data_IF_163719637331
#
_entry.id   IF_163719637331
#
_cell.length_a   1.000
_cell.length_b   1.000
_cell.length_c   1.000
_cell.angle_alpha   90.00
_cell.angle_beta   90.00
_cell.angle_gamma   90.00
#
_symmetry.space_group_name_H-M   'P 1'
#
loop_
_entity.id
_entity.type
_entity.pdbx_description
1 polymer ?
#
# COMPACT_ATOMS: atom_id res chain seq x y z
N UNK A 1 -18.86 40.80 -5.99
CA UNK A 1 -17.26 40.97 -6.21
C UNK A 1 -16.67 39.71 -6.28
N UNK A 2 -15.87 39.91 -7.21
CA UNK A 2 -15.10 38.48 -7.48
C UNK A 2 -14.05 37.93 -7.07
N UNK A 3 -13.58 38.75 -5.62
CA UNK A 3 -12.60 38.61 -5.17
C UNK A 3 -13.02 38.00 -3.60
N UNK A 4 -12.99 36.97 -3.12
CA UNK A 4 -13.28 37.16 -1.68
C UNK A 4 -12.11 36.64 -0.62
N UNK A 5 -11.97 36.88 0.38
CA UNK A 5 -11.33 36.51 1.99
C UNK A 5 -12.11 35.39 2.76
N UNK A 6 -11.70 34.14 2.48
CA UNK A 6 -12.60 32.90 3.44
C UNK A 6 -12.47 32.93 4.77
N UNK A 7 -11.00 33.50 5.18
CA UNK A 7 -10.21 32.67 6.29
C UNK A 7 -9.60 33.83 7.18
N UNK A 8 -10.38 35.25 6.30
CA UNK A 8 -9.79 36.21 7.00
C UNK A 8 -10.66 37.03 8.00
N UNK A 9 -10.77 37.66 9.01
CA UNK A 9 -11.45 38.31 9.79
C UNK A 9 -11.99 39.09 9.50
N UNK A 10 -13.56 39.05 9.30
CA UNK A 10 -14.33 39.91 9.04
C UNK A 10 -15.70 40.72 9.37
N UNK A 11 -14.85 40.91 11.20
CA UNK A 11 -16.16 40.70 12.09
C UNK A 11 -17.30 40.13 12.29
N UNK A 12 -17.47 39.16 11.32
CA UNK A 12 -18.80 38.45 12.08
C UNK A 12 -18.10 36.91 11.27
N UNK A 13 -19.07 35.95 11.77
CA UNK A 13 -19.01 34.64 10.97
C UNK A 13 -19.42 34.93 9.75
N UNK A 14 -18.23 34.21 8.72
CA UNK A 14 -18.53 34.07 7.31
C UNK A 14 -17.94 32.99 6.64
N UNK A 15 -17.31 31.70 7.23
CA UNK A 15 -17.20 30.44 6.81
C UNK A 15 -18.36 29.63 6.53
N UNK A 16 -18.55 29.77 5.51
CA UNK A 16 -19.80 28.98 4.94
C UNK A 16 -19.25 27.08 4.71
N UNK A 17 -20.46 26.36 4.52
CA UNK A 17 -20.27 24.96 4.53
C UNK A 17 -19.47 24.66 2.91
N UNK A 18 -19.98 25.60 2.19
CA UNK A 18 -19.58 25.12 0.95
C UNK A 18 -18.00 25.83 0.95
N UNK A 19 -17.93 27.12 1.37
CA UNK A 19 -16.29 27.49 0.86
C UNK A 19 -15.45 26.77 2.14
N UNK A 20 -15.43 26.04 3.36
CA UNK A 20 -15.06 25.08 3.95
C UNK A 20 -14.83 23.96 2.87
N UNK A 21 -15.94 23.12 2.21
CA UNK A 21 -15.87 22.08 1.52
C UNK A 21 -15.07 22.27 0.47
N UNK A 22 -15.18 23.26 -0.28
CA UNK A 22 -14.31 24.05 -1.52
C UNK A 22 -12.86 23.65 -0.69
N UNK A 23 -12.20 24.11 0.29
CA UNK A 23 -11.38 24.33 0.70
C UNK A 23 -10.87 22.62 0.73
N UNK A 24 -11.12 21.45 1.75
CA UNK A 24 -11.26 20.16 2.00
C UNK A 24 -11.29 19.56 0.17
N UNK A 25 -11.67 20.10 -0.61
CA UNK A 25 -11.95 19.24 -2.10
C UNK A 25 -10.44 19.87 -2.59
N UNK A 26 -10.33 20.93 -2.73
CA UNK A 26 -8.98 21.57 -3.32
C UNK A 26 -7.36 20.63 -2.86
N UNK A 27 -7.78 20.79 -1.06
CA UNK A 27 -6.46 20.14 -0.55
C UNK A 27 -6.50 18.48 -0.68
N UNK A 28 -7.81 17.87 -0.67
CA UNK A 28 -7.49 16.36 -0.54
C UNK A 28 -8.01 16.10 -1.54
N UNK A 29 -9.02 16.03 -2.24
CA UNK A 29 -9.81 15.98 -3.64
C UNK A 29 -11.13 15.91 -3.52
N UNK A 30 -11.78 15.60 -4.19
CA UNK A 30 -13.18 15.69 -4.93
C UNK A 30 -13.88 14.11 -4.24
N UNK A 31 -13.39 13.24 -4.18
CA UNK A 31 -13.33 11.82 -3.71
C UNK A 31 -13.74 11.54 -2.18
N UNK A 32 -13.76 10.33 -1.55
CA UNK A 32 -13.94 9.60 -0.30
C UNK A 32 -12.91 9.48 0.43
N UNK A 33 -12.52 10.21 1.34
CA UNK A 33 -10.95 9.74 1.56
C UNK A 33 -11.10 9.71 3.37
N UNK A 34 -10.37 9.06 4.27
CA UNK A 34 -10.21 8.42 5.63
C UNK A 34 -9.05 9.36 5.83
N UNK A 35 -8.67 9.94 6.67
CA UNK A 35 -7.59 10.86 6.75
C UNK A 35 -6.94 10.22 8.01
N UNK A 36 -5.48 10.14 8.06
CA UNK A 36 -4.52 9.96 9.37
C UNK A 36 -4.87 10.11 11.23
N UNK A 37 -5.84 11.00 11.01
CA UNK A 37 -6.26 10.93 11.98
C UNK A 37 -6.76 10.38 13.14
N UNK A 38 -6.82 10.43 14.75
CA UNK A 38 -7.10 9.91 15.44
C UNK A 38 -7.03 7.89 15.36
N UNK A 39 -7.81 7.35 15.55
CA UNK A 39 -7.89 6.05 15.57
C UNK A 39 -8.06 5.54 14.11
N UNK A 40 -8.41 6.09 13.35
CA UNK A 40 -8.69 5.78 11.71
C UNK A 40 -10.28 5.02 11.58
N UNK A 41 -11.09 4.90 12.71
CA UNK A 41 -11.96 4.78 12.68
C UNK A 41 -12.07 2.96 13.00
N UNK A 42 -10.68 2.75 13.65
CA UNK A 42 -10.31 1.61 14.03
C UNK A 42 -12.26 0.84 14.78
N UNK A 43 -12.34 -0.62 14.32
CA UNK A 43 -13.54 -1.34 14.78
C UNK A 43 -12.57 -2.62 15.83
N UNK A 44 -13.47 -2.95 16.38
CA UNK A 44 -13.62 -3.88 17.62
C UNK A 44 -14.74 -4.46 17.76
N UNK A 45 -14.60 -5.69 18.17
CA UNK A 45 -15.94 -6.42 18.28
C UNK A 45 -16.42 -6.02 19.45
N UNK A 46 -17.40 -5.90 20.23
CA UNK A 46 -17.43 -5.88 21.75
C UNK A 46 -18.42 -7.16 22.10
N UNK A 47 -19.41 -7.29 21.47
CA UNK A 47 -20.32 -9.01 21.88
C UNK A 47 -20.73 -9.35 20.08
N UNK A 48 -21.59 -10.32 20.39
CA UNK A 48 -22.12 -11.17 19.64
C UNK A 48 -22.65 -10.03 18.25
N UNK A 49 -23.27 -9.10 18.40
CA UNK A 49 -23.70 -8.23 17.64
C UNK A 49 -23.31 -6.51 18.26
N UNK A 50 -22.56 -6.26 18.65
CA UNK A 50 -22.05 -4.93 19.46
C UNK A 50 -21.10 -4.58 18.46
N UNK A 51 -20.16 -3.77 17.77
CA UNK A 51 -19.28 -3.11 17.24
C UNK A 51 -18.77 -1.66 17.67
N UNK A 52 -17.73 -1.70 18.56
CA UNK A 52 -17.37 0.07 18.60
C UNK A 52 -16.52 0.54 17.60
N UNK A 53 -16.66 1.66 16.74
CA UNK A 53 -15.99 2.18 15.97
C UNK A 53 -15.33 3.24 16.38
N UNK A 54 -14.10 3.27 16.99
CA UNK A 54 -13.00 4.83 17.31
C UNK A 54 -12.84 6.08 16.53
N UNK A 55 -12.99 6.57 17.37
CA UNK A 55 -12.37 7.95 16.54
C UNK A 55 -11.52 7.89 15.09
N UNK A 56 -11.90 8.54 14.56
CA UNK A 56 -11.66 8.92 12.85
C UNK A 56 -12.00 9.97 11.92
N UNK A 57 -10.83 10.90 11.10
CA UNK A 57 -11.70 11.55 10.51
C UNK A 57 -11.57 11.18 9.34
N UNK A 58 -12.82 12.00 8.13
CA UNK A 58 -13.04 11.48 6.76
C UNK A 58 -13.48 12.69 6.25
N UNK A 59 -12.92 12.85 4.79
CA UNK A 59 -13.96 14.10 3.61
C UNK A 59 -14.47 12.94 2.79
N UNK A 60 -15.48 13.52 2.56
CA UNK A 60 -16.47 12.72 1.48
C UNK A 60 -16.85 14.07 0.67
N UNK A 61 -16.52 13.97 -0.31
CA UNK A 61 -16.33 15.03 -1.43
C UNK A 61 -16.67 16.27 -0.87
N UNK A 62 -15.56 16.85 0.21
CA UNK A 62 -14.66 17.91 0.51
C UNK A 62 -16.02 18.40 1.94
N UNK A 63 -17.37 17.38 2.60
CA UNK A 63 -18.05 17.46 3.36
C UNK A 63 -16.90 16.55 4.92
N UNK A 64 -16.26 17.06 5.27
CA UNK A 64 -15.30 16.75 7.42
C UNK A 64 -16.35 16.08 7.38
N UNK A 65 -16.63 14.56 8.30
CA UNK A 65 -16.95 14.10 8.85
C UNK A 65 -16.02 13.35 10.25
N UNK A 66 -16.66 13.19 11.58
CA UNK A 66 -15.39 12.47 12.28
C UNK A 66 -15.96 11.77 13.39
N UNK A 67 -15.41 10.94 14.16
CA UNK A 67 -16.05 10.78 15.68
C UNK A 67 -15.02 11.51 16.62
N UNK A 68 -15.04 12.59 17.20
CA UNK A 68 -14.04 13.07 17.93
C UNK A 68 -12.88 11.98 18.58
N UNK A 69 -12.25 12.54 18.54
CA UNK A 69 -10.34 12.15 19.74
C UNK A 69 -11.03 11.90 20.95
N UNK A 70 -10.56 10.31 21.19
CA UNK A 70 -10.88 9.80 22.89
C UNK A 70 -12.34 9.76 23.05
N UNK A 71 -13.13 9.35 21.83
CA UNK A 71 -14.23 8.94 21.77
C UNK A 71 -14.76 7.72 20.73
N UNK A 72 -15.88 7.15 21.16
CA UNK A 72 -16.56 6.37 19.67
C UNK A 72 -18.13 6.56 19.50
N UNK A 73 -18.27 5.82 18.64
CA UNK A 73 -19.81 5.12 18.35
C UNK A 73 -19.96 3.58 18.49
N UNK A 74 -20.45 3.45 19.06
CA UNK A 74 -21.61 2.29 19.24
C UNK A 74 -22.44 1.64 18.49
N UNK A 75 -22.14 0.48 17.33
CA UNK A 75 -23.06 0.04 16.54
C UNK A 75 -23.68 -1.23 16.59
N UNK A 76 -24.95 -1.20 16.48
CA UNK A 76 -25.75 -2.16 16.92
C UNK A 76 -25.86 -3.33 15.04
N UNK A 77 -25.55 -4.69 15.28
CA UNK A 77 -25.84 -5.24 14.19
C UNK A 77 -26.56 -6.23 14.76
N UNK A 78 -27.56 -6.44 14.15
CA UNK A 78 -28.94 -7.34 13.84
C UNK A 78 -28.38 -8.82 13.59
N UNK A 79 -28.78 -9.74 14.97
CA UNK A 79 -28.99 -10.93 15.05
C UNK A 79 -29.03 -11.48 14.10
N UNK A 80 -28.37 -12.54 13.37
CA UNK A 80 -28.20 -13.06 12.29
C UNK A 80 -29.22 -14.39 12.47
N UNK A 81 -29.31 -15.57 11.58
CA UNK A 81 -30.20 -16.67 11.87
C UNK A 81 -30.00 -17.97 11.89
N UNK A 82 -29.88 -19.20 12.78
CA UNK A 82 -28.70 -20.44 12.43
C UNK A 82 -29.08 -20.44 11.42
N UNK A 83 -27.50 -21.56 10.86
CA UNK A 83 -28.08 -21.98 9.85
C UNK A 83 -27.76 -21.16 8.58
N UNK A 84 -27.43 -19.65 8.71
CA UNK A 84 -27.51 -18.60 7.75
C UNK A 84 -25.95 -18.00 8.09
N UNK A 85 -26.05 -17.13 6.52
CA UNK A 85 -24.77 -16.27 6.61
C UNK A 85 -25.77 -14.92 5.82
N UNK A 86 -24.47 -13.73 6.20
CA UNK A 86 -25.27 -12.41 5.76
C UNK A 86 -23.83 -11.56 6.08
N UNK A 87 -24.01 -10.56 5.12
CA UNK A 87 -22.87 -9.84 5.23
C UNK A 87 -23.69 -8.10 5.60
N UNK A 88 -23.60 -7.38 6.39
CA UNK A 88 -23.99 -6.79 6.57
C UNK A 88 -23.45 -5.02 6.27
N UNK A 89 -23.05 -3.91 5.93
CA UNK A 89 -22.31 -2.64 5.64
C UNK A 89 -22.41 -1.82 6.92
N UNK A 90 -21.21 -1.55 7.40
CA UNK A 90 -21.30 -0.17 8.60
C UNK A 90 -20.68 0.94 6.92
N UNK A 91 -21.86 2.33 7.27
CA UNK A 91 -21.69 3.44 6.43
C UNK A 91 -21.56 4.51 7.22
N UNK A 92 -20.49 5.28 6.50
CA UNK A 92 -20.79 7.09 7.51
C UNK A 92 -21.96 7.35 6.18
N UNK A 93 -23.28 7.57 6.91
CA UNK A 93 -24.09 8.04 6.13
C UNK A 93 -23.88 10.01 5.80
N UNK A 94 -23.63 10.54 5.08
CA UNK A 94 -24.28 11.94 4.99
C UNK A 94 -25.61 12.07 4.52
N UNK A 95 -26.42 13.12 4.66
CA UNK A 95 -27.92 13.24 4.66
C UNK A 95 -27.69 14.78 4.57
N UNK A 96 -28.78 15.79 4.00
CA UNK A 96 -29.20 17.08 3.93
C UNK A 96 -30.60 17.18 4.18
N UNK A 97 -31.33 17.71 4.85
CA UNK A 97 -32.48 18.17 5.09
C UNK A 97 -32.61 19.40 3.99
N UNK A 98 -33.29 18.87 2.49
CA UNK A 98 -33.21 20.34 1.94
C UNK A 98 -34.86 21.29 2.63
N UNK A 99 -35.82 20.92 3.67
CA UNK A 99 -36.68 22.10 4.25
C UNK A 99 -35.35 22.58 5.23
N UNK A 100 -35.10 21.99 6.30
CA UNK A 100 -34.39 22.49 6.72
C UNK A 100 -32.84 23.65 6.51
N UNK A 101 -32.23 23.12 5.17
CA UNK A 101 -31.14 23.48 5.20
C UNK A 101 -30.09 22.60 5.86
N UNK A 102 -30.09 21.74 6.63
CA UNK A 102 -29.50 21.17 7.85
C UNK A 102 -28.69 19.69 7.16
N UNK A 103 -27.83 20.22 6.97
CA UNK A 103 -26.39 18.61 6.63
C UNK A 103 -26.03 18.18 8.13
N UNK A 104 -26.03 16.99 7.86
CA UNK A 104 -25.85 15.61 9.11
C UNK A 104 -25.19 14.53 8.78
N UNK A 105 -24.49 13.91 9.09
CA UNK A 105 -23.58 12.36 9.53
C UNK A 105 -23.90 11.39 10.48
N UNK A 106 -23.95 9.96 9.87
CA UNK A 106 -24.71 9.36 11.17
C UNK A 106 -23.52 7.94 10.59
N UNK A 107 -23.63 6.92 11.33
CA UNK A 107 -23.10 5.86 11.43
C UNK A 107 -24.45 4.69 11.02
N UNK A 108 -24.31 4.37 10.24
CA UNK A 108 -25.95 3.43 9.76
C UNK A 108 -25.09 2.13 9.39
N UNK A 109 -25.94 1.25 9.49
CA UNK A 109 -25.92 -0.19 9.48
C UNK A 109 -26.77 -0.76 8.16
N UNK A 110 -25.88 -0.96 7.15
CA UNK A 110 -27.16 -1.31 5.94
C UNK A 110 -27.06 -2.90 5.97
N UNK A 111 -27.94 -3.32 6.43
CA UNK A 111 -28.77 -5.02 6.24
C UNK A 111 -28.56 -5.74 5.36
N UNK A 112 -27.79 -6.55 4.87
CA UNK A 112 -27.63 -7.85 3.74
C UNK A 112 -29.13 -8.65 3.77
N UNK A 113 -29.01 -9.76 2.73
CA UNK A 113 -29.65 -10.55 2.80
C UNK A 113 -29.07 -11.48 3.74
N UNK A 114 -30.07 -12.52 4.40
CA UNK A 114 -29.36 -13.96 4.58
C UNK A 114 -29.46 -14.97 3.72
N UNK A 115 -28.64 -15.50 3.70
CA UNK A 115 -28.37 -17.08 3.11
C UNK A 115 -28.01 -18.40 3.80
N UNK A 116 -28.35 -19.55 3.04
CA UNK A 116 -27.54 -20.60 3.17
C UNK A 116 -25.94 -20.78 2.83
N UNK A 117 -25.62 -20.24 1.63
CA UNK A 117 -24.39 -20.14 1.19
C UNK A 117 -23.75 -18.88 1.63
N UNK A 118 -21.92 -19.82 2.20
CA UNK A 118 -21.14 -18.82 3.03
C UNK A 118 -20.47 -17.62 2.20
N UNK A 119 -21.09 -17.62 1.14
CA UNK A 119 -20.65 -16.36 -0.24
C UNK A 119 -21.99 -15.78 0.26
N UNK A 120 -21.80 -14.68 0.93
CA UNK A 120 -23.04 -13.75 0.81
C UNK A 120 -22.82 -12.53 0.28
N UNK A 121 -23.53 -11.73 -0.48
CA UNK A 121 -23.47 -10.07 -0.99
C UNK A 121 -23.70 -9.30 -0.72
N UNK A 122 -22.29 -8.41 -0.99
CA UNK A 122 -22.34 -6.92 0.28
C UNK A 122 -23.96 -6.24 -0.07
N UNK A 123 -24.97 -5.60 0.56
CA UNK A 123 -25.94 -5.01 0.51
C UNK A 123 -25.39 -3.94 -0.68
N UNK A 124 -26.33 -3.62 -1.10
CA UNK A 124 -26.68 -1.92 -1.55
C UNK A 124 -26.60 -1.02 -0.68
N UNK A 125 -25.81 0.38 -0.94
CA UNK A 125 -25.64 1.67 -0.79
C UNK A 125 -25.77 2.35 -1.57
N UNK A 126 -26.51 3.95 -1.25
CA UNK A 126 -26.44 4.89 -1.89
C UNK A 126 -25.35 5.49 -2.49
N UNK A 127 -24.39 5.92 -3.62
CA UNK A 127 -23.81 6.72 -4.15
C UNK A 127 -23.73 7.68 -4.81
N UNK A 128 -24.42 8.79 -4.06
CA UNK A 128 -24.05 10.07 -3.95
C UNK A 128 -23.31 11.35 -4.80
N UNK A 129 -23.76 12.18 -5.56
CA UNK A 129 -22.45 13.25 -5.99
C UNK A 129 -23.27 14.49 -4.79
N UNK A 130 -23.10 14.66 -3.70
CA UNK A 130 -23.17 15.84 -3.10
C UNK A 130 -22.46 17.05 -3.63
N UNK A 131 -21.71 16.75 -4.81
CA UNK A 131 -20.91 18.19 -5.14
C UNK A 131 -22.51 18.43 -6.31
N UNK A 132 -22.97 17.69 -6.77
CA UNK A 132 -24.22 17.40 -7.78
C UNK A 132 -25.82 17.57 -6.86
N UNK A 133 -25.52 18.25 -5.48
CA UNK A 133 -26.91 18.55 -5.08
C UNK A 133 -27.77 16.96 -4.40
N UNK A 134 -26.53 16.19 -4.23
CA UNK A 134 -27.22 14.82 -3.90
C UNK A 134 -27.47 14.96 -2.42
N UNK A 135 -28.89 14.40 -2.11
CA UNK A 135 -29.03 14.96 -0.46
C UNK A 135 -28.91 13.89 0.38
N UNK A 136 -28.24 12.85 -0.10
CA UNK A 136 -27.47 11.26 0.56
C UNK A 136 -26.55 10.74 0.05
N UNK A 137 -25.43 10.36 0.79
CA UNK A 137 -24.21 9.48 0.24
C UNK A 137 -23.65 8.63 1.06
N UNK A 138 -23.47 7.17 0.71
CA UNK A 138 -22.86 6.24 1.64
C UNK A 138 -21.23 5.96 1.75
N UNK A 139 -20.61 6.09 2.73
CA UNK A 139 -19.45 5.85 2.45
C UNK A 139 -18.92 4.57 3.56
N UNK A 140 -19.14 3.03 2.49
CA UNK A 140 -18.66 2.21 3.06
C UNK A 140 -17.31 2.04 4.41
N UNK A 141 -17.33 1.93 5.37
CA UNK A 141 -16.27 1.65 6.39
C UNK A 141 -16.12 0.11 6.50
N UNK A 142 -16.88 -0.51 6.94
CA UNK A 142 -17.14 -2.07 7.07
C UNK A 142 -17.84 -2.93 6.32
N UNK A 143 -17.53 -4.03 5.90
CA UNK A 143 -18.33 -5.59 6.31
C UNK A 143 -18.10 -5.97 7.06
N UNK A 144 -19.32 -6.55 7.72
CA UNK A 144 -19.20 -7.09 9.00
C UNK A 144 -20.33 -8.51 8.06
N UNK A 145 -19.38 -9.53 8.94
CA UNK A 145 -19.79 -10.97 8.43
C UNK A 145 -20.56 -11.90 9.73
N UNK A 146 -21.47 -12.31 9.29
CA UNK A 146 -22.30 -13.51 10.28
C UNK A 146 -22.69 -14.47 9.64
N UNK A 147 -22.01 -15.14 10.49
CA UNK A 147 -22.37 -16.97 10.66
C UNK A 147 -23.41 -17.32 11.94
N UNK A 148 -24.73 -17.87 11.40
CA UNK A 148 -25.71 -18.25 12.90
C UNK A 148 -26.29 -16.73 13.56
N UNK A 149 -25.75 -16.92 14.44
CA UNK A 149 -26.25 -15.60 15.26
C UNK A 149 -24.58 -14.67 15.82
N UNK A 150 -23.54 -15.01 15.17
CA UNK A 150 -22.82 -13.99 15.65
C UNK A 150 -21.92 -13.60 14.15
N UNK A 151 -21.11 -12.23 14.79
CA UNK A 151 -20.58 -12.12 14.16
C UNK A 151 -19.12 -12.66 13.83
N UNK A 152 -18.41 -12.74 12.59
CA UNK A 152 -17.13 -13.98 12.42
C UNK A 152 -15.98 -13.13 12.37
N UNK A 153 -16.58 -11.60 11.17
CA UNK A 153 -15.50 -10.82 11.02
C UNK A 153 -16.01 -9.25 10.25
N UNK A 154 -15.19 -8.40 10.41
CA UNK A 154 -15.06 -7.51 10.40
C UNK A 154 -14.25 -6.68 9.58
N UNK A 155 -14.35 -6.56 8.28
CA UNK A 155 -13.31 -6.34 7.34
C UNK A 155 -13.23 -4.78 6.52
N UNK A 156 -12.22 -4.25 6.90
CA UNK A 156 -12.17 -2.97 6.74
C UNK A 156 -12.32 -2.36 4.70
N UNK A 157 -13.12 -1.76 4.47
CA UNK A 157 -13.50 -0.94 2.95
C UNK A 157 -12.66 0.08 2.66
N UNK A 158 -12.04 0.63 3.48
CA UNK A 158 -11.17 1.83 3.16
C UNK A 158 -9.74 1.74 3.34
N UNK A 159 -9.12 2.94 2.61
CA UNK A 159 -7.61 2.46 2.67
C UNK A 159 -7.75 4.07 3.64
N UNK A 160 -6.77 4.58 4.11
CA UNK A 160 -5.92 5.52 4.91
C UNK A 160 -5.35 6.52 4.26
N UNK A 161 -5.98 7.73 3.70
CA UNK A 161 -4.95 8.48 2.55
C UNK A 161 -3.79 9.02 3.54
N UNK A 162 -2.50 8.90 2.77
CA UNK A 162 -1.39 9.80 3.51
C UNK A 162 -1.91 11.16 3.21
N UNK A 163 -1.07 11.67 4.64
CA UNK A 163 -0.79 13.20 4.35
C UNK A 163 0.35 14.06 4.06
N UNK A 164 0.17 15.07 3.76
CA UNK A 164 1.37 15.89 3.06
C UNK A 164 2.15 15.54 3.40
N UNK A 165 2.35 15.37 4.35
CA UNK A 165 4.01 15.09 5.10
C UNK A 165 4.67 14.23 4.44
N UNK A 166 3.56 13.08 4.46
CA UNK A 166 4.09 11.60 4.11
C UNK A 166 4.49 11.37 2.43
N UNK A 167 3.28 12.39 1.77
CA UNK A 167 3.52 12.24 0.32
C UNK A 167 5.21 13.43 0.44
N UNK A 168 5.34 14.12 0.51
CA UNK A 168 6.59 15.41 0.20
C UNK A 168 7.74 14.39 0.15
N UNK A 169 7.51 13.30 2.35
CA UNK A 169 9.05 12.34 2.03
C UNK A 169 9.13 10.94 0.78
N UNK A 170 7.95 10.68 0.71
CA UNK A 170 7.67 9.85 -0.48
C UNK A 170 8.18 10.35 -1.65
N UNK A 171 8.16 11.24 -2.12
CA UNK A 171 8.80 12.09 -3.29
C UNK A 171 10.11 12.59 -2.81
N UNK A 172 10.91 13.08 -1.84
CA UNK A 172 12.21 12.81 -1.62
C UNK A 172 12.62 11.75 -1.64
N UNK A 173 12.02 10.18 -0.85
CA UNK A 173 12.98 9.23 -1.34
C UNK A 173 12.89 8.80 -2.99
N UNK A 174 12.20 9.55 -3.80
CA UNK A 174 12.02 9.31 -5.16
C UNK A 174 13.29 9.19 -5.29
N UNK A 175 14.18 8.66 -6.45
CA UNK A 175 15.69 8.91 -6.74
C UNK A 175 16.45 8.76 -6.34
N UNK A 176 16.31 8.39 -4.67
CA UNK A 176 17.06 8.22 -3.55
C UNK A 176 18.14 6.28 -3.88
N UNK A 177 19.10 6.52 -4.24
CA UNK A 177 19.80 5.45 -4.55
C UNK A 177 20.64 4.80 -3.22
N UNK A 178 20.16 4.23 -3.10
CA UNK A 178 21.39 3.42 -2.08
C UNK A 178 22.20 2.40 -2.70
N UNK A 179 23.91 2.27 -2.05
CA UNK A 179 24.95 1.21 -2.81
C UNK A 179 25.07 0.83 -1.66
N UNK A 180 25.64 -0.68 -2.03
CA UNK A 180 26.53 -1.52 -1.34
C UNK A 180 27.92 -2.60 -2.44
N UNK A 181 28.16 -3.39 -1.80
CA UNK A 181 28.90 -3.65 -2.80
C UNK A 181 28.71 -5.43 -2.40
N UNK A 182 29.17 -6.10 -3.41
CA UNK A 182 29.01 -7.56 -3.56
C UNK A 182 30.57 -8.20 -2.74
N UNK A 183 30.01 -9.10 -1.38
CA UNK A 183 31.00 -9.82 -0.45
C UNK A 183 31.87 -10.73 -1.33
N UNK A 184 32.90 -10.81 -1.86
CA UNK A 184 33.60 -11.67 -2.19
C UNK A 184 34.98 -11.64 -2.08
N UNK A 185 35.61 -12.94 -1.92
CA UNK A 185 36.97 -12.59 -1.84
C UNK A 185 38.15 -12.09 -3.16
N UNK A 186 37.47 -12.38 -4.24
CA UNK A 186 38.02 -12.07 -5.66
C UNK A 186 37.92 -10.52 -6.01
N UNK A 187 39.11 -9.96 -6.08
CA UNK A 187 39.77 -8.37 -6.61
C UNK A 187 38.53 -8.28 -7.75
N UNK A 188 38.05 -7.07 -7.15
CA UNK A 188 37.14 -6.49 -8.69
C UNK A 188 37.38 -4.95 -9.15
N UNK A 189 37.78 -4.77 -10.45
CA UNK A 189 37.58 -3.78 -10.54
C UNK A 189 36.25 -2.59 -10.71
N UNK A 190 35.19 -3.80 -11.15
CA UNK A 190 33.93 -2.88 -10.87
C UNK A 190 33.24 -3.85 -9.59
N UNK A 191 32.57 -3.34 -8.68
CA UNK A 191 31.87 -3.90 -7.49
C UNK A 191 30.96 -3.06 -7.03
N UNK A 192 29.70 -2.98 -7.69
CA UNK A 192 28.63 -2.27 -7.50
C UNK A 192 27.17 -2.59 -7.10
N UNK A 193 26.65 -2.26 -6.26
CA UNK A 193 25.40 -2.92 -6.37
C UNK A 193 24.48 -1.66 -6.21
N UNK A 194 23.58 -1.32 -6.74
CA UNK A 194 22.46 -0.26 -6.53
C UNK A 194 21.11 -0.66 -6.28
N UNK A 195 20.34 0.15 -5.56
CA UNK A 195 18.89 -0.09 -5.39
C UNK A 195 17.98 1.09 -4.93
N UNK A 196 17.26 1.27 -5.33
CA UNK A 196 16.08 2.67 -6.13
C UNK A 196 15.27 2.57 -4.46
N UNK A 197 14.40 3.59 -4.18
CA UNK A 197 13.72 3.51 -3.36
C UNK A 197 12.54 2.53 -3.10
N UNK A 198 12.15 1.77 -4.75
CA UNK A 198 10.82 1.18 -5.24
C UNK A 198 11.38 -0.05 -5.19
N UNK A 199 12.93 -0.59 -4.39
CA UNK A 199 13.63 -1.62 -4.65
C UNK A 199 14.02 -2.24 -5.82
N UNK A 200 14.22 -1.74 -6.84
CA UNK A 200 14.62 -2.37 -8.34
C UNK A 200 16.54 -1.80 -7.55
N UNK A 201 16.66 -3.37 -8.19
CA UNK A 201 18.44 -3.47 -7.60
C UNK A 201 19.42 -3.73 -8.94
N UNK A 202 19.92 -2.71 -9.23
CA UNK A 202 21.36 -3.14 -10.21
C UNK A 202 22.31 -4.13 -9.65
N UNK A 203 22.88 -4.88 -10.19
CA UNK A 203 24.37 -5.31 -9.77
C UNK A 203 25.11 -5.36 -10.99
N UNK A 204 26.11 -4.56 -10.92
CA UNK A 204 27.38 -4.46 -11.48
C UNK A 204 28.74 -4.75 -11.32
N UNK A 205 29.30 -5.93 -11.76
CA UNK A 205 30.91 -6.67 -11.12
C UNK A 205 30.98 -7.28 -12.47
N UNK A 206 32.92 -6.34 -12.03
CA UNK A 206 33.52 -7.19 -12.84
C UNK A 206 34.74 -7.42 -11.59
N UNK A 207 35.25 -8.82 -12.11
CA UNK A 207 36.46 -9.69 -10.75
C UNK A 207 36.84 -10.49 -11.37
N UNK A 208 38.13 -10.67 -10.75
CA UNK A 208 39.06 -11.19 -11.23
C UNK A 208 39.16 -12.68 -10.21
N UNK A 209 38.75 -13.78 -11.11
CA UNK A 209 38.59 -15.07 -10.25
C UNK A 209 39.50 -16.14 -10.17
N UNK A 210 40.75 -16.05 -10.75
CA UNK A 210 42.38 -16.48 -11.32
C UNK A 210 41.20 -17.53 -12.15
N UNK A 211 41.91 -18.94 -12.25
CA UNK A 211 41.66 -19.70 -13.02
C UNK A 211 40.11 -20.29 -12.85
N UNK A 212 38.91 -20.03 -13.59
CA UNK A 212 37.61 -20.19 -13.16
C UNK A 212 37.87 -21.48 -14.14
N UNK A 213 38.54 -22.76 -13.18
CA UNK A 213 38.49 -24.03 -13.98
C UNK A 213 37.85 -24.83 -12.43
N UNK A 214 36.35 -24.16 -12.49
CA UNK A 214 35.22 -25.13 -11.53
C UNK A 214 35.07 -26.11 -12.88
N UNK A 215 35.06 -27.64 -12.91
CA UNK A 215 34.20 -28.48 -13.62
C UNK A 215 32.91 -28.19 -14.16
N UNK A 216 33.11 -28.19 -15.77
CA UNK A 216 31.80 -27.65 -16.53
C UNK A 216 30.29 -28.30 -16.08
N UNK A 217 29.46 -27.71 -15.81
CA UNK A 217 28.23 -28.04 -15.56
C UNK A 217 28.12 -27.73 -13.80
N UNK A 218 29.02 -27.39 -12.94
CA UNK A 218 28.50 -27.33 -12.20
C UNK A 218 28.42 -25.58 -11.48
N UNK A 219 27.42 -25.48 -10.44
CA UNK A 219 27.33 -23.55 -10.19
C UNK A 219 28.65 -24.25 -8.67
N UNK A 220 29.28 -22.77 -8.83
CA UNK A 220 29.87 -22.35 -7.95
C UNK A 220 29.72 -21.00 -7.07
N UNK A 221 30.14 -20.56 -6.24
CA UNK A 221 29.48 -19.11 -5.48
C UNK A 221 30.86 -18.15 -6.12
N UNK A 222 30.28 -16.95 -6.39
CA UNK A 222 31.08 -16.08 -7.09
C UNK A 222 31.17 -14.74 -5.73
N UNK A 223 30.14 -14.82 -5.41
CA UNK A 223 29.93 -14.15 -3.71
C UNK A 223 28.93 -13.75 -2.91
N UNK A 224 28.64 -13.44 -2.35
CA UNK A 224 27.60 -13.07 -1.49
C UNK A 224 26.95 -11.57 -1.82
N UNK A 225 24.98 -11.90 -1.77
CA UNK A 225 24.66 -10.06 -1.92
C UNK A 225 24.48 -9.91 -0.78
N UNK A 226 24.69 -8.21 -0.18
CA UNK A 226 24.35 -8.14 1.13
C UNK A 226 22.60 -8.02 1.62
N UNK A 227 22.63 -8.30 2.64
CA UNK A 227 20.97 -7.90 3.59
C UNK A 227 20.19 -6.84 2.79
N UNK A 228 19.36 -7.32 2.19
CA UNK A 228 18.76 -5.63 1.59
C UNK A 228 18.27 -5.56 0.22
N UNK A 229 19.53 -6.09 -0.03
CA UNK A 229 19.98 -6.32 -1.50
C UNK A 229 19.24 -7.61 -1.97
N UNK A 230 18.87 -8.39 -1.51
CA UNK A 230 18.43 -9.82 -2.40
C UNK A 230 17.23 -9.94 -2.97
N UNK A 231 16.89 -10.92 -3.98
CA UNK A 231 15.77 -10.87 -4.22
C UNK A 231 14.42 -11.64 -3.44
N UNK A 232 13.32 -11.09 -3.77
CA UNK A 232 12.72 -12.50 -2.89
C UNK A 232 12.49 -14.12 -3.46
N UNK A 233 13.35 -14.08 -4.64
CA UNK A 233 12.84 -15.54 -5.31
C UNK A 233 14.56 -15.90 -5.72
N UNK A 234 14.57 -16.92 -6.23
CA UNK A 234 15.76 -17.16 -7.30
C UNK A 234 15.35 -16.77 -8.27
N UNK A 235 17.05 -15.66 -8.85
CA UNK A 235 16.59 -14.95 -10.72
C UNK A 235 18.31 -15.53 -11.20
N UNK A 236 17.91 -16.04 -12.09
CA UNK A 236 19.13 -15.69 -13.15
C UNK A 236 19.22 -15.21 -13.94
N UNK A 237 20.37 -15.32 -14.38
CA UNK A 237 21.04 -14.08 -15.79
C UNK A 237 22.09 -14.46 -16.61
N UNK A 238 22.44 -13.91 -17.31
CA UNK A 238 23.55 -14.05 -18.07
C UNK A 238 24.91 -13.12 -18.30
N UNK A 239 26.01 -13.50 -18.11
CA UNK A 239 27.36 -13.06 -17.64
C UNK A 239 28.38 -13.08 -18.41
N UNK A 240 29.23 -12.64 -18.46
CA UNK A 240 30.29 -13.13 -19.41
C UNK A 240 31.71 -13.49 -18.87
N UNK A 241 32.51 -14.52 -19.08
CA UNK A 241 33.46 -15.12 -18.53
C UNK A 241 34.54 -14.96 -19.81
N UNK A 242 35.63 -14.20 -19.74
CA UNK A 242 36.49 -14.04 -20.84
C UNK A 242 38.12 -14.18 -19.69
N UNK A 243 39.16 -14.68 -20.54
CA UNK A 243 40.23 -14.76 -20.43
C UNK A 243 41.08 -12.85 -20.89
N UNK A 244 42.49 -13.12 -20.05
CA UNK A 244 43.14 -11.70 -19.83
C UNK A 244 43.17 -10.62 -21.27
N UNK A 245 42.75 -9.57 -21.11
CA UNK A 245 42.34 -8.91 -22.32
C UNK A 245 40.97 -8.98 -23.38
N UNK A 246 40.00 -9.68 -22.25
CA UNK A 246 38.33 -10.13 -23.29
C UNK A 246 38.68 -11.40 -24.30
N UNK A 247 39.81 -11.78 -24.40
CA UNK A 247 40.30 -12.96 -25.38
C UNK A 247 39.14 -13.97 -24.83
N UNK A 248 38.71 -14.13 -26.20
CA UNK A 248 37.63 -15.45 -25.96
C UNK A 248 36.72 -15.30 -24.92
N UNK A 249 35.73 -14.14 -24.88
CA UNK A 249 34.98 -13.95 -24.01
C UNK A 249 33.66 -14.77 -24.48
N UNK A 250 33.22 -15.46 -23.72
CA UNK A 250 32.33 -16.54 -23.71
C UNK A 250 30.91 -16.49 -22.73
N UNK A 251 29.55 -16.27 -23.14
CA UNK A 251 28.36 -15.77 -21.99
C UNK A 251 28.30 -16.99 -21.14
N UNK A 252 27.68 -17.04 -19.69
CA UNK A 252 27.58 -18.05 -18.86
C UNK A 252 26.65 -17.49 -18.25
N UNK A 253 25.56 -18.97 -17.51
CA UNK A 253 24.69 -18.26 -17.04
C UNK A 253 25.25 -18.26 -15.47
N UNK A 254 24.60 -17.04 -14.40
CA UNK A 254 24.56 -16.98 -13.20
C UNK A 254 23.02 -16.98 -13.08
N UNK A 255 23.06 -17.13 -11.13
CA UNK A 255 21.91 -17.64 -10.44
C UNK A 255 22.24 -16.53 -9.00
N UNK A 256 21.48 -15.80 -8.54
CA UNK A 256 21.16 -15.33 -7.32
C UNK A 256 20.47 -16.15 -6.38
N UNK A 257 20.61 -17.02 -5.17
CA UNK A 257 19.56 -17.47 -4.62
C UNK A 257 19.86 -17.54 -3.44
N UNK A 258 19.15 -17.61 -2.21
CA UNK A 258 19.49 -17.80 -0.68
C UNK A 258 20.31 -16.54 -0.55
N UNK A 259 20.73 -15.64 -1.01
CA UNK A 259 21.27 -14.47 -1.07
C UNK A 259 23.14 -14.69 -1.74
N UNK A 260 22.82 -15.76 -2.55
CA UNK A 260 24.23 -15.98 -3.06
C UNK A 260 24.57 -15.43 -4.42
N UNK A 261 25.41 -15.64 -4.88
CA UNK A 261 25.81 -15.63 -6.45
C UNK A 261 26.46 -16.47 -6.88
N UNK A 262 25.72 -17.00 -7.76
CA UNK A 262 26.85 -18.27 -8.33
C UNK A 262 27.04 -18.20 -9.46
N UNK A 263 27.41 -18.91 -10.51
CA UNK A 263 28.43 -18.89 -11.77
C UNK A 263 28.57 -20.17 -11.97
N UNK A 264 28.00 -20.26 -13.48
CA UNK A 264 27.91 -22.11 -13.91
C UNK A 264 29.51 -21.72 -14.67
N UNK A 265 29.77 -23.00 -14.38
CA UNK A 265 31.73 -23.24 -14.35
C UNK A 265 31.71 -23.66 -16.19
N UNK A 266 32.43 -23.02 -16.86
CA UNK A 266 32.74 -23.31 -18.16
C UNK A 266 34.10 -24.07 -18.13
N UNK A 267 34.51 -24.72 -19.52
CA UNK A 267 35.70 -25.32 -19.23
C UNK A 267 36.73 -24.38 -19.80
N UNK A 268 36.61 -23.03 -19.99
CA UNK A 268 37.96 -22.51 -20.09
C UNK A 268 38.96 -22.43 -19.05
N UNK A 269 40.19 -21.36 -19.04
CA UNK A 269 40.82 -21.10 -18.33
C UNK A 269 40.52 -19.46 -18.55
N UNK A 270 39.02 -19.27 -17.96
CA UNK A 270 38.53 -18.09 -17.63
C UNK A 270 39.42 -17.20 -16.60
N UNK A 271 39.69 -15.79 -16.29
CA UNK A 271 40.42 -15.60 -15.37
C UNK A 271 39.22 -14.32 -14.71
N UNK A 272 38.64 -13.92 -15.60
CA UNK A 272 37.67 -12.57 -15.70
C UNK A 272 35.97 -12.96 -15.61
N UNK A 273 35.51 -12.40 -14.46
CA UNK A 273 33.88 -12.58 -15.04
C UNK A 273 33.14 -11.30 -15.26
N UNK A 274 32.39 -11.13 -15.93
CA UNK A 274 30.93 -9.63 -15.72
C UNK A 274 30.16 -9.53 -15.71
N UNK A 275 29.34 -9.16 -14.98
CA UNK A 275 27.87 -9.35 -14.67
C UNK A 275 27.47 -7.99 -14.37
N UNK A 276 26.36 -7.90 -15.10
CA UNK A 276 25.38 -7.25 -15.31
C UNK A 276 23.48 -7.31 -15.41
N UNK A 277 22.92 -7.26 -14.13
CA UNK A 277 21.71 -7.75 -14.17
C UNK A 277 20.97 -6.66 -12.67
N UNK A 278 19.70 -6.49 -13.17
CA UNK A 278 18.14 -6.19 -12.72
C UNK A 278 17.53 -7.09 -12.45
N UNK A 279 16.86 -6.64 -10.77
CA UNK A 279 15.83 -7.52 -10.40
C UNK A 279 15.68 -6.88 -9.49
N UNK A 280 14.24 -7.52 -8.36
CA UNK A 280 13.78 -6.19 -7.26
C UNK A 280 13.97 -7.40 -6.19
N UNK A 281 14.68 -6.60 -5.02
CA UNK A 281 14.78 -7.16 -4.28
C UNK A 281 13.83 -7.51 -2.81
N UNK A 282 13.88 -8.23 -2.15
CA UNK A 282 13.17 -8.70 -0.75
C UNK A 282 12.87 -7.41 -0.04
N UNK A 283 11.45 -7.69 0.60
CA UNK A 283 11.02 -6.43 1.00
C UNK A 283 10.78 -4.79 0.88
N UNK A 284 11.14 -5.03 -0.75
CA UNK A 284 10.33 -3.74 -1.44
C UNK A 284 9.03 -3.96 -1.35
N UNK A 285 8.15 -3.00 -0.63
CA UNK A 285 6.80 -2.90 -1.16
C UNK A 285 6.45 -2.00 -2.07
N UNK A 286 6.29 -2.84 -3.39
CA UNK A 286 5.43 -1.75 -4.65
C UNK A 286 4.41 -1.72 -4.08
N UNK A 287 4.00 -0.37 -3.71
CA UNK A 287 2.36 0.00 -3.35
C UNK A 287 1.80 0.14 -4.20
#
# INVERSE_FOLDING_TARGET
MAVEIITGHTGKEHVTAEAAGALHAGVIGIGKYVLAGGNQFAAEIVSNNLIKIKSGELVNQGRHMRIPLNSYEEVTIQNGAQGMHRSDLIVMRYKKDTSAQVESAELVVIKGKASSSIQTSVPSYVNGNILSGATQDDFPLYRVSLSGLTITSVTKLFSVSPTIEMLSKRMDDIGKVSTAKLLTEFQCETNMITKTADGMVSLSVYMHTGAIGGNAGTWWTAGTIPEGYRPNSTVYGTGMVCGDGWLNAVPTAFMISNGLLYLYGQNSAATMLVINMTYVAMGSVVA
#
